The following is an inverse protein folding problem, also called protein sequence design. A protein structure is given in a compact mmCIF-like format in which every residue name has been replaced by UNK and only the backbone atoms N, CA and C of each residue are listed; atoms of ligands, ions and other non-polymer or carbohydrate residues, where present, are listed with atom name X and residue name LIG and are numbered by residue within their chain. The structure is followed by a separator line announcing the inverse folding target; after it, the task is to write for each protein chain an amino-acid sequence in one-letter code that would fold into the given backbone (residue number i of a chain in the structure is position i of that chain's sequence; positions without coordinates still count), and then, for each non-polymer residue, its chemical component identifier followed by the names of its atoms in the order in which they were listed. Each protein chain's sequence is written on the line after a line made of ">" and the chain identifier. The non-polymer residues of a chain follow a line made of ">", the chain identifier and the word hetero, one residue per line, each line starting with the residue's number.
data_IF_985255706099
#
_entry.id   IF_985255706099
#
_cell.length_a   1.000
_cell.length_b   1.000
_cell.length_c   1.000
_cell.angle_alpha   90.00
_cell.angle_beta   90.00
_cell.angle_gamma   90.00
#
_symmetry.space_group_name_H-M   'P 1'
#
loop_
_entity.id
_entity.type
_entity.pdbx_description
1 polymer ?
#
# COMPACT_ATOMS: atom_id res chain seq x y z
N UNK A 1 -6.54 -14.51 11.56
CA UNK A 1 -5.47 -14.23 10.94
C UNK A 1 -5.53 -13.07 10.74
N UNK A 2 -4.38 -12.05 11.29
CA UNK A 2 -4.17 -10.69 11.43
C UNK A 2 -3.86 -9.87 9.65
N UNK A 3 -4.53 -8.91 9.78
CA UNK A 3 -4.63 -8.09 8.79
C UNK A 3 -3.35 -7.22 9.39
N UNK A 4 -2.33 -6.78 8.48
CA UNK A 4 -1.33 -5.85 8.47
C UNK A 4 -2.04 -4.57 8.13
N UNK A 5 -1.06 -3.38 8.45
CA UNK A 5 -1.73 -2.17 8.01
C UNK A 5 -1.80 -1.72 6.25
N UNK A 6 -0.14 -2.39 6.12
CA UNK A 6 -0.08 -2.16 4.76
C UNK A 6 -1.67 -2.64 3.23
N UNK A 7 -1.89 -4.29 3.83
CA UNK A 7 -3.07 -4.97 3.44
C UNK A 7 -4.16 -3.80 3.69
N UNK A 8 -4.61 -3.11 4.56
CA UNK A 8 -5.41 -2.52 5.02
C UNK A 8 -5.91 -1.37 4.18
N UNK A 9 -4.59 -0.83 3.92
CA UNK A 9 -4.50 0.47 2.83
C UNK A 9 -4.80 -0.12 1.31
N UNK A 10 -4.01 -0.71 1.24
CA UNK A 10 -4.04 -1.54 -0.40
C UNK A 10 -5.94 -1.97 -0.90
N UNK A 11 -6.46 -2.43 0.38
CA UNK A 11 -7.67 -2.69 0.07
C UNK A 11 -7.99 -1.39 0.20
N UNK A 12 -8.59 -0.76 0.66
CA UNK A 12 -9.48 0.59 1.17
C UNK A 12 -8.91 1.50 -0.22
N UNK A 13 -7.51 1.38 -0.69
CA UNK A 13 -7.28 2.17 -1.69
C UNK A 13 -7.97 1.53 -3.47
N UNK A 14 -8.02 0.03 -3.35
CA UNK A 14 -8.75 -0.31 -4.13
C UNK A 14 -9.91 -0.28 -4.28
N UNK A 15 -10.61 -0.16 -3.87
CA UNK A 15 -11.71 0.69 -3.20
C UNK A 15 -12.42 2.27 -3.12
N UNK A 16 -10.91 3.20 -3.89
CA UNK A 16 -11.30 4.25 -4.02
C UNK A 16 -11.91 5.25 -2.88
N UNK A 17 -10.98 4.62 -1.93
CA UNK A 17 -11.29 5.47 -0.29
C UNK A 17 -9.86 6.55 -0.43
N UNK A 18 -10.40 7.79 0.04
CA UNK A 18 -9.41 8.92 0.18
C UNK A 18 -8.61 8.66 1.47
N UNK A 19 -7.31 9.17 1.54
CA UNK A 19 -6.13 8.94 2.02
C UNK A 19 -7.13 9.52 3.45
N UNK A 20 -7.73 10.16 3.65
CA UNK A 20 -8.08 10.70 5.02
C UNK A 20 -8.85 9.73 5.81
N UNK A 21 -9.49 9.15 4.93
CA UNK A 21 -10.31 7.71 5.14
C UNK A 21 -10.05 6.54 5.57
N UNK A 22 -8.75 6.47 4.54
CA UNK A 22 -7.52 5.16 4.69
C UNK A 22 -7.25 5.27 6.21
N UNK A 23 -6.65 6.54 7.03
CA UNK A 23 -5.79 7.75 7.98
C UNK A 23 -6.68 7.28 9.02
N UNK A 24 -8.13 7.34 8.76
CA UNK A 24 -9.14 7.19 9.98
C UNK A 24 -9.14 5.50 9.91
N UNK A 25 -9.12 5.05 9.20
CA UNK A 25 -9.70 3.36 9.36
C UNK A 25 -8.17 3.09 10.21
N UNK A 26 -6.97 3.14 9.77
CA UNK A 26 -6.31 2.43 10.30
C UNK A 26 -5.60 3.37 11.90
N UNK A 27 -6.03 4.43 12.30
CA UNK A 27 -6.14 4.48 13.48
C UNK A 27 -7.13 3.91 14.31
N UNK A 28 -8.30 3.74 13.91
CA UNK A 28 -9.60 2.59 13.98
C UNK A 28 -9.05 1.52 14.77
N UNK A 29 -8.60 0.94 13.45
CA UNK A 29 -8.24 -1.28 12.91
C UNK A 29 -7.10 -1.04 13.96
N UNK A 30 -6.07 -0.33 13.99
CA UNK A 30 -4.61 -0.70 14.99
C UNK A 30 -4.42 0.32 16.01
N UNK A 31 -5.34 0.94 16.53
CA UNK A 31 -5.58 1.74 17.79
C UNK A 31 -3.65 2.73 17.59
N UNK A 32 -3.77 3.56 16.18
CA UNK A 32 -2.47 4.10 15.89
C UNK A 32 -2.47 5.43 15.93
N UNK A 33 -1.14 5.94 16.19
CA UNK A 33 -1.56 7.77 16.69
C UNK A 33 -1.50 8.38 14.85
N UNK A 34 -1.57 9.30 14.68
CA UNK A 34 -2.19 9.86 13.39
C UNK A 34 -0.79 9.99 12.28
N UNK A 35 0.20 10.33 13.32
CA UNK A 35 1.79 10.04 13.00
C UNK A 35 1.88 8.79 12.27
N UNK A 36 1.70 7.48 13.27
CA UNK A 36 2.00 6.13 12.59
C UNK A 36 1.03 6.00 11.61
N UNK A 37 -0.06 6.17 11.36
CA UNK A 37 -0.83 5.84 10.69
C UNK A 37 -0.34 6.42 9.04
N UNK A 38 -0.35 7.43 9.17
CA UNK A 38 0.42 8.55 8.43
C UNK A 38 1.38 7.54 7.48
N UNK A 39 2.86 7.04 8.26
CA UNK A 39 3.85 6.73 8.07
C UNK A 39 3.65 5.42 7.43
N UNK A 40 2.24 4.97 7.72
CA UNK A 40 2.38 3.51 6.99
C UNK A 40 1.68 3.83 6.19
N UNK A 41 0.91 4.98 5.21
CA UNK A 41 0.85 5.27 4.28
C UNK A 41 1.48 5.94 3.45
N UNK A 42 2.76 6.35 3.84
CA UNK A 42 3.47 7.19 2.96
C UNK A 42 4.22 5.78 2.41
N UNK A 43 4.84 5.20 3.39
CA UNK A 43 5.33 3.99 3.23
C UNK A 43 4.58 2.81 2.15
N UNK A 44 3.00 2.86 2.09
CA UNK A 44 2.42 2.45 0.60
C UNK A 44 2.79 2.87 -0.23
N UNK A 45 2.91 4.49 -0.46
CA UNK A 45 3.14 5.20 -1.88
C UNK A 45 4.82 5.00 -2.10
N UNK A 46 5.42 5.24 -1.40
CA UNK A 46 6.81 4.47 -1.72
C UNK A 46 6.63 3.11 -2.29
N UNK A 47 6.63 2.48 -1.89
CA UNK A 47 6.54 0.81 -2.44
C UNK A 47 5.58 0.84 -3.59
N UNK A 48 4.71 1.43 -4.01
CA UNK A 48 3.96 1.35 -5.00
C UNK A 48 4.93 2.29 -6.07
N UNK A 49 5.27 3.71 -5.65
CA UNK A 49 6.20 4.08 -6.33
C UNK A 49 7.34 3.74 -6.91
N UNK A 50 7.75 2.80 -6.07
CA UNK A 50 9.11 1.72 -6.46
C UNK A 50 9.02 0.87 -7.63
N UNK A 51 7.76 0.14 -7.37
CA UNK A 51 7.12 -1.02 -8.07
C UNK A 51 6.70 -0.33 -9.49
N UNK A 52 6.37 0.98 -9.54
CA UNK A 52 6.41 1.36 -11.16
C UNK A 52 7.61 1.88 -11.24
N UNK A 53 8.08 2.59 -10.84
CA UNK A 53 9.70 3.05 -11.37
C UNK A 53 10.49 1.60 -11.77
N UNK A 54 10.25 0.71 -10.98
CA UNK A 54 10.88 -0.67 -12.08
C UNK A 54 10.29 -2.12 -12.19
N UNK A 55 8.98 -1.67 -13.27
CA UNK A 55 7.87 -2.21 -13.42
C UNK A 55 8.56 -3.37 -14.68
N UNK A 56 9.63 -2.36 -15.47
CA UNK A 56 10.13 -2.86 -16.82
C UNK A 56 10.94 -3.77 -16.11
N UNK A 57 11.92 -3.73 -15.30
CA UNK A 57 12.51 -4.63 -14.89
C UNK A 57 12.11 -5.65 -13.83
N UNK A 58 11.17 -5.66 -13.47
CA UNK A 58 10.39 -6.82 -13.13
C UNK A 58 9.53 -7.38 -14.68
N UNK A 59 9.27 -6.82 -14.83
CA UNK A 59 8.15 -7.93 -16.31
C UNK A 59 9.64 -8.25 -17.06
N UNK A 60 10.92 -7.94 -16.60
CA UNK A 60 12.00 -8.48 -17.63
C UNK A 60 12.04 -9.57 -17.03
N UNK A 61 12.30 -9.83 -15.95
CA UNK A 61 12.72 -11.43 -14.88
C UNK A 61 11.82 -12.03 -15.12
N UNK A 62 10.27 -11.34 -15.21
CA UNK A 62 9.39 -12.42 -15.27
C UNK A 62 8.95 -12.89 -16.92
N UNK A 63 9.83 -11.76 -17.58
CA UNK A 63 8.90 -11.40 -19.03
C UNK A 63 9.52 -12.93 -19.80
N UNK A 64 10.11 -13.65 -19.35
CA UNK A 64 10.73 -15.07 -20.09
C UNK A 64 9.26 -16.07 -20.33
N UNK A 65 8.64 -15.57 -19.67
CA UNK A 65 7.24 -16.59 -19.87
C UNK A 65 6.74 -16.13 -21.08
N UNK A 66 7.00 -15.02 -21.80
CA UNK A 66 6.08 -14.45 -23.05
C UNK A 66 6.87 -15.30 -24.32
N UNK A 67 7.92 -15.74 -23.98
CA UNK A 67 8.15 -16.63 -25.29
C UNK A 67 7.68 -17.75 -25.40
#
# INVERSE_FOLDING_TARGET
>A
MDMEPLDLIRDKFSQDCTVETVLHLLMSHFDMTEEEAQAEIDEYFEIVDWMDKHRDTLEEDLGYAKK
#
